data_IF_494391288212
#
_entry.id   IF_494391288212
#
_cell.length_a   1.000
_cell.length_b   1.000
_cell.length_c   1.000
_cell.angle_alpha   90.00
_cell.angle_beta   90.00
_cell.angle_gamma   90.00
#
_symmetry.space_group_name_H-M   'P 1'
#
loop_
_entity.id
_entity.type
_entity.pdbx_description
1 polymer ?
#
# COMPACT_ATOMS: atom_id res chain seq x y z
N UNK A 1 42.32 -15.14 -102.90
CA UNK A 1 42.30 -15.87 -101.79
C UNK A 1 42.43 -14.87 -100.56
N UNK A 2 41.15 -14.44 -100.08
CA UNK A 2 41.24 -14.05 -98.85
C UNK A 2 39.44 -13.66 -98.45
N UNK A 3 38.86 -15.11 -98.28
CA UNK A 3 37.61 -15.22 -97.94
C UNK A 3 37.17 -15.86 -96.95
N UNK A 4 37.98 -16.55 -95.77
CA UNK A 4 37.92 -17.75 -95.01
C UNK A 4 38.30 -16.73 -93.72
N UNK A 5 38.98 -16.00 -93.67
CA UNK A 5 39.66 -15.61 -92.54
C UNK A 5 38.43 -14.51 -92.00
N UNK A 6 37.66 -13.57 -92.43
CA UNK A 6 36.33 -12.64 -92.40
C UNK A 6 35.61 -13.26 -92.07
N UNK A 7 34.84 -14.47 -92.37
CA UNK A 7 33.48 -14.63 -92.62
C UNK A 7 33.75 -16.10 -90.76
N UNK A 8 35.10 -16.61 -90.26
CA UNK A 8 34.95 -17.13 -89.14
C UNK A 8 34.58 -16.00 -87.68
N UNK A 9 35.70 -14.74 -88.06
CA UNK A 9 35.50 -13.41 -87.27
C UNK A 9 34.03 -13.27 -87.14
N UNK A 10 33.59 -12.89 -88.45
CA UNK A 10 31.78 -12.66 -88.29
C UNK A 10 30.82 -13.37 -87.21
N UNK A 11 31.03 -14.87 -87.79
CA UNK A 11 30.82 -16.05 -86.37
C UNK A 11 31.13 -15.52 -85.37
N UNK A 12 32.22 -15.57 -84.90
CA UNK A 12 32.46 -15.16 -83.55
C UNK A 12 32.00 -14.29 -82.83
N UNK A 13 31.58 -13.25 -83.63
CA UNK A 13 31.37 -11.66 -83.16
C UNK A 13 29.75 -12.24 -82.82
N UNK A 14 29.10 -12.81 -84.09
CA UNK A 14 27.39 -13.26 -83.99
C UNK A 14 27.75 -14.30 -82.32
N UNK A 15 28.01 -15.28 -82.28
CA UNK A 15 27.97 -16.26 -80.87
C UNK A 15 28.46 -15.00 -79.80
N UNK A 16 29.29 -14.54 -79.68
CA UNK A 16 29.71 -13.72 -78.55
C UNK A 16 28.46 -12.71 -78.40
N UNK A 17 27.77 -11.90 -79.32
CA UNK A 17 26.26 -11.27 -79.08
C UNK A 17 25.31 -12.03 -78.72
N UNK A 18 25.17 -13.14 -79.00
CA UNK A 18 24.35 -14.29 -78.60
C UNK A 18 24.45 -14.37 -77.19
N UNK A 19 25.67 -14.93 -76.39
CA UNK A 19 26.14 -15.53 -75.19
C UNK A 19 25.82 -14.35 -74.54
N UNK A 20 26.02 -12.95 -75.20
CA UNK A 20 25.50 -11.23 -73.93
C UNK A 20 23.93 -11.25 -74.25
N UNK A 21 23.04 -11.73 -75.10
CA UNK A 21 22.00 -11.71 -75.14
C UNK A 21 21.01 -12.86 -74.28
N UNK A 22 21.54 -13.91 -74.52
CA UNK A 22 21.24 -14.92 -73.26
C UNK A 22 21.15 -14.57 -71.70
N UNK A 23 22.83 -14.16 -71.61
CA UNK A 23 22.98 -13.60 -70.13
C UNK A 23 22.17 -12.58 -69.58
N UNK A 24 21.59 -11.98 -70.37
CA UNK A 24 20.81 -10.89 -70.07
C UNK A 24 19.22 -11.15 -69.97
N UNK A 25 18.53 -12.57 -69.98
CA UNK A 25 17.38 -12.52 -69.46
C UNK A 25 17.45 -14.32 -69.69
N UNK A 26 18.51 -14.61 -68.32
CA UNK A 26 17.70 -16.00 -67.72
C UNK A 26 17.04 -16.20 -67.22
N UNK A 27 15.49 -17.10 -67.75
CA UNK A 27 14.32 -17.51 -67.41
C UNK A 27 14.33 -17.47 -66.14
N UNK A 28 15.06 -18.58 -65.68
CA UNK A 28 15.61 -18.76 -64.13
C UNK A 28 15.62 -17.84 -63.10
N UNK A 29 16.14 -16.45 -63.37
CA UNK A 29 16.64 -15.64 -62.60
C UNK A 29 15.43 -14.24 -62.73
N UNK A 30 15.08 -14.47 -63.69
CA UNK A 30 13.74 -13.68 -63.99
C UNK A 30 12.25 -14.92 -62.87
N UNK A 31 12.10 -15.37 -63.25
CA UNK A 31 11.27 -16.41 -62.50
C UNK A 31 11.52 -16.29 -60.57
N UNK A 32 12.80 -16.54 -60.56
CA UNK A 32 13.73 -16.50 -58.78
C UNK A 32 13.19 -14.65 -58.62
N UNK A 33 13.66 -13.68 -59.59
CA UNK A 33 13.07 -12.50 -59.15
C UNK A 33 11.50 -11.93 -58.92
N UNK A 34 10.79 -12.53 -59.49
CA UNK A 34 9.13 -12.92 -59.64
C UNK A 34 8.99 -13.36 -58.17
N UNK A 35 9.31 -13.99 -58.19
CA UNK A 35 9.15 -15.38 -56.58
C UNK A 35 9.83 -14.29 -55.25
N UNK A 36 10.67 -13.73 -55.18
CA UNK A 36 11.60 -12.56 -54.28
C UNK A 36 10.15 -11.79 -54.35
N UNK A 37 9.86 -11.35 -55.17
CA UNK A 37 8.60 -9.85 -55.18
C UNK A 37 7.49 -10.59 -55.01
N UNK A 38 7.01 -11.78 -55.07
CA UNK A 38 5.39 -12.63 -54.22
C UNK A 38 6.13 -12.11 -52.45
N UNK A 39 6.94 -13.02 -52.62
CA UNK A 39 7.43 -13.21 -50.68
C UNK A 39 7.28 -12.22 -50.31
N UNK A 40 7.97 -11.21 -51.06
CA UNK A 40 8.42 -9.05 -50.07
C UNK A 40 6.90 -8.71 -49.93
N UNK A 41 5.91 -9.03 -51.01
CA UNK A 41 4.66 -8.55 -51.60
C UNK A 41 3.88 -9.03 -49.78
N UNK A 42 3.87 -10.63 -49.41
CA UNK A 42 3.55 -11.51 -48.48
C UNK A 42 3.76 -10.97 -46.96
N UNK A 43 5.19 -10.93 -47.05
CA UNK A 43 5.76 -10.50 -45.78
C UNK A 43 5.54 -9.04 -45.74
N UNK A 44 4.94 -7.82 -46.22
CA UNK A 44 4.21 -7.02 -46.12
C UNK A 44 3.35 -6.44 -45.11
N UNK A 45 2.46 -7.42 -46.30
CA UNK A 45 1.38 -7.61 -45.94
C UNK A 45 1.14 -8.17 -44.47
N UNK A 46 1.88 -9.23 -44.33
CA UNK A 46 1.94 -9.94 -43.00
C UNK A 46 2.52 -8.81 -41.83
N UNK A 47 3.30 -7.94 -41.95
CA UNK A 47 3.76 -7.24 -41.61
C UNK A 47 2.98 -5.85 -41.09
N UNK A 48 2.19 -5.77 -42.26
CA UNK A 48 0.86 -4.64 -41.96
C UNK A 48 -0.21 -4.98 -40.56
N UNK A 49 -0.45 -6.08 -40.99
CA UNK A 49 -1.52 -7.01 -40.04
C UNK A 49 -0.88 -6.93 -38.89
N UNK A 50 0.40 -7.56 -38.08
CA UNK A 50 1.00 -8.10 -37.41
C UNK A 50 0.98 -6.28 -36.48
N UNK A 51 1.19 -5.64 -37.31
CA UNK A 51 1.32 -3.96 -36.50
C UNK A 51 0.23 -3.53 -36.01
N UNK A 52 -1.45 -4.04 -36.74
CA UNK A 52 -2.62 -3.69 -36.26
C UNK A 52 -2.93 -4.73 -35.21
N UNK A 53 -2.94 -5.89 -35.34
CA UNK A 53 -2.97 -6.52 -33.98
C UNK A 53 -2.11 -6.09 -32.62
N UNK A 54 -0.49 -6.14 -32.88
CA UNK A 54 0.11 -5.40 -31.74
C UNK A 54 -1.00 -4.09 -31.49
N UNK A 55 -0.59 -3.07 -32.24
CA UNK A 55 -1.56 -1.91 -31.52
C UNK A 55 -2.70 -1.96 -31.03
N UNK A 56 -3.58 -2.91 -31.61
CA UNK A 56 -5.33 -3.34 -30.91
C UNK A 56 -4.25 -3.85 -29.57
N UNK A 57 -3.93 -4.75 -29.68
CA UNK A 57 -3.56 -5.54 -28.09
C UNK A 57 -2.89 -4.65 -27.41
N UNK A 58 -2.04 -4.02 -27.60
CA UNK A 58 -1.29 -2.63 -26.88
C UNK A 58 -2.74 -2.03 -25.87
N UNK A 59 -3.64 -1.35 -26.50
CA UNK A 59 -4.85 -0.55 -26.25
C UNK A 59 -5.51 -1.44 -25.63
N UNK A 60 -5.88 -2.82 -25.82
CA UNK A 60 -6.63 -3.69 -25.16
C UNK A 60 -6.02 -3.74 -23.41
N UNK A 61 -4.45 -3.59 -23.47
CA UNK A 61 -3.94 -4.05 -22.04
C UNK A 61 -3.74 -2.71 -21.22
N UNK A 62 -4.11 -1.93 -22.15
CA UNK A 62 -3.89 -0.08 -21.30
C UNK A 62 -5.54 -0.19 -20.93
N UNK A 63 -6.18 -0.69 -21.05
CA UNK A 63 -7.78 -0.43 -21.38
C UNK A 63 -7.89 -1.18 -19.79
N UNK A 64 -7.84 -2.65 -20.04
CA UNK A 64 -7.28 -3.56 -19.05
C UNK A 64 -7.41 -3.08 -18.09
N UNK A 65 -5.75 -2.31 -17.81
CA UNK A 65 -5.40 -2.06 -16.66
C UNK A 65 -5.81 -0.64 -15.73
N UNK A 66 -6.69 0.04 -16.58
CA UNK A 66 -6.89 1.53 -16.02
C UNK A 66 -8.47 0.56 -15.77
N UNK A 67 -9.26 -0.57 -16.04
CA UNK A 67 -10.38 -0.88 -15.73
C UNK A 67 -10.36 -1.50 -14.16
N UNK A 68 -8.99 -2.15 -14.24
CA UNK A 68 -8.36 -2.66 -13.00
C UNK A 68 -8.35 -2.26 -11.81
N UNK A 69 -7.57 -1.29 -12.08
CA UNK A 69 -7.17 0.01 -11.42
C UNK A 69 -7.85 0.57 -10.72
N UNK A 70 -8.97 1.59 -11.64
CA UNK A 70 -10.62 1.72 -11.36
C UNK A 70 -11.54 0.93 -10.08
N UNK A 71 -11.86 -0.62 -10.71
CA UNK A 71 -12.34 -1.25 -9.56
C UNK A 71 -11.23 -1.17 -8.13
N UNK A 72 -10.22 -1.28 -7.93
CA UNK A 72 -9.65 -0.98 -6.62
C UNK A 72 -9.78 0.15 -5.98
N UNK A 73 -9.77 1.35 -6.61
CA UNK A 73 -9.76 2.22 -6.25
C UNK A 73 -11.30 2.63 -5.62
N UNK A 74 -12.45 2.15 -6.38
CA UNK A 74 -13.70 1.92 -5.95
C UNK A 74 -13.77 0.93 -5.01
N UNK A 75 -13.54 -0.24 -4.49
CA UNK A 75 -13.51 -1.50 -3.69
C UNK A 75 -12.73 -0.64 -2.46
N UNK A 76 -11.61 0.48 -2.04
CA UNK A 76 -11.01 1.05 -0.94
C UNK A 76 -11.93 2.24 -0.63
N UNK A 77 -12.82 3.17 -1.47
CA UNK A 77 -13.52 3.79 -1.20
C UNK A 77 -14.95 3.33 -0.60
N UNK A 78 -15.58 2.56 -1.23
CA UNK A 78 -16.52 1.81 -0.91
C UNK A 78 -16.20 0.64 0.78
N UNK A 79 -14.93 0.56 0.85
CA UNK A 79 -14.60 -0.03 1.84
C UNK A 79 -14.29 1.25 3.49
N UNK A 80 -14.07 1.94 2.99
CA UNK A 80 -13.79 3.16 4.27
C UNK A 80 -15.37 3.54 4.34
N UNK A 81 -15.73 3.57 3.18
CA UNK A 81 -17.53 4.19 3.50
C UNK A 81 -18.01 3.09 4.33
N UNK A 82 -17.71 1.92 4.36
CA UNK A 82 -18.58 1.06 5.05
C UNK A 82 -17.73 0.79 6.81
N UNK A 83 -16.46 1.09 6.75
CA UNK A 83 -16.43 0.99 7.98
C UNK A 83 -16.54 2.41 9.04
N UNK A 84 -17.10 3.40 8.24
CA UNK A 84 -17.10 4.81 8.93
C UNK A 84 -18.68 4.52 9.31
N UNK A 85 -19.70 4.14 8.11
CA UNK A 85 -20.76 3.81 8.42
C UNK A 85 -20.94 2.93 9.82
N UNK A 86 -20.08 1.86 9.70
CA UNK A 86 -20.63 0.80 10.98
C UNK A 86 -20.14 1.38 12.62
N UNK A 87 -18.97 2.68 11.85
CA UNK A 87 -18.74 3.41 13.58
C UNK A 87 -19.98 4.04 14.35
N UNK A 88 -20.62 5.12 13.21
CA UNK A 88 -21.65 5.95 13.60
C UNK A 88 -22.73 4.90 13.86
N UNK A 89 -23.34 3.34 13.38
CA UNK A 89 -24.48 2.70 13.76
C UNK A 89 -23.46 2.51 15.22
N UNK A 90 -22.51 2.11 15.62
CA UNK A 90 -22.29 1.69 16.81
C UNK A 90 -22.47 2.94 17.91
N UNK A 91 -21.97 4.13 17.62
CA UNK A 91 -22.20 4.92 18.13
C UNK A 91 -23.57 5.45 18.42
N UNK A 92 -24.74 5.31 17.48
CA UNK A 92 -26.03 5.72 18.26
C UNK A 92 -26.46 4.92 18.88
N UNK A 93 -26.52 3.56 18.25
CA UNK A 93 -26.63 2.24 19.42
C UNK A 93 -26.35 2.95 21.40
N UNK A 94 -24.62 3.05 21.03
CA UNK A 94 -24.28 3.22 22.83
C UNK A 94 -25.32 4.33 22.93
N UNK A 95 -25.60 5.87 22.69
CA UNK A 95 -26.01 6.74 22.74
C UNK A 95 -27.51 6.74 23.46
N UNK A 96 -28.47 4.89 22.59
CA UNK A 96 -29.25 5.14 23.04
C UNK A 96 -29.62 4.41 24.34
N UNK A 97 -28.53 3.09 24.38
CA UNK A 97 -28.22 2.75 25.51
C UNK A 97 -27.61 3.42 26.70
N UNK A 98 -27.09 4.24 26.76
CA UNK A 98 -26.61 5.54 27.41
C UNK A 98 -28.04 6.46 28.31
N UNK A 99 -28.65 6.28 27.42
CA UNK A 99 -29.73 7.84 27.51
C UNK A 99 -30.62 6.45 28.34
N UNK A 100 -30.74 5.37 28.08
CA UNK A 100 -32.11 4.34 28.57
C UNK A 100 -31.21 3.76 30.08
N UNK A 101 -29.73 4.50 30.09
CA UNK A 101 -29.48 3.69 31.25
C UNK A 101 -29.77 4.57 32.83
N UNK A 102 -28.84 6.06 31.90
CA UNK A 102 -29.50 7.36 33.00
C UNK A 102 -30.56 7.35 33.10
N UNK A 103 -31.95 7.62 32.34
CA UNK A 103 -33.34 7.33 32.86
C UNK A 103 -33.83 6.28 33.67
N UNK A 104 -32.89 4.96 33.83
CA UNK A 104 -33.18 3.90 35.09
C UNK A 104 -32.63 4.43 36.14
N UNK A 105 -31.36 4.75 36.07
CA UNK A 105 -30.91 5.56 37.32
C UNK A 105 -31.84 7.03 37.89
N UNK A 106 -31.87 7.65 37.10
CA UNK A 106 -32.83 9.05 37.67
C UNK A 106 -34.42 8.45 37.82
N UNK A 107 -35.02 7.19 37.44
CA UNK A 107 -36.30 6.50 38.38
C UNK A 107 -36.07 6.39 39.17
N UNK A 108 -35.09 5.89 40.09
CA UNK A 108 -34.62 4.73 40.89
C UNK A 108 -34.40 6.17 42.51
N UNK A 109 -35.56 5.87 43.53
CA UNK A 109 -35.49 6.90 44.02
C UNK A 109 -34.60 6.41 45.60
N UNK A 110 -33.74 6.90 45.63
CA UNK A 110 -32.25 6.76 46.74
C UNK A 110 -31.37 7.88 46.62
N UNK A 111 -31.64 8.77 46.76
CA UNK A 111 -31.17 9.85 47.41
C UNK A 111 -30.47 9.60 49.03
N UNK A 112 -29.42 9.16 48.98
CA UNK A 112 -28.72 9.59 50.44
C UNK A 112 -27.80 10.59 50.04
N UNK A 113 -27.63 11.75 50.95
CA UNK A 113 -26.74 12.89 50.68
C UNK A 113 -25.14 11.93 51.22
N UNK A 114 -24.25 11.64 50.43
CA UNK A 114 -22.64 11.18 51.05
C UNK A 114 -22.43 12.79 51.32
N UNK A 115 -21.83 12.66 52.60
CA UNK A 115 -21.65 14.40 53.26
C UNK A 115 -19.64 14.73 52.33
N UNK A 116 -19.19 15.47 52.07
CA UNK A 116 -18.14 15.91 51.00
C UNK A 116 -16.60 15.24 51.68
N UNK A 117 -16.00 14.60 50.51
CA UNK A 117 -14.58 14.10 51.17
C UNK A 117 -13.95 15.81 51.65
N UNK A 118 -13.19 15.36 53.13
CA UNK A 118 -12.59 16.21 53.68
C UNK A 118 -11.48 16.83 52.99
N UNK A 119 -11.46 18.60 53.18
CA UNK A 119 -10.50 19.04 52.00
C UNK A 119 -8.92 18.68 52.67
N UNK A 120 -8.44 18.43 51.51
CA UNK A 120 -6.23 18.24 51.61
C UNK A 120 -6.10 19.47 51.81
N UNK A 121 -5.32 19.75 52.92
CA UNK A 121 -4.48 21.14 52.89
C UNK A 121 -3.37 20.93 51.70
N UNK A 122 -3.40 22.46 51.37
CA UNK A 122 -2.73 22.58 50.30
C UNK A 122 -1.43 23.20 51.11
N UNK A 123 -0.22 22.36 51.56
CA UNK A 123 1.27 22.62 51.61
C UNK A 123 2.04 23.25 50.19
N UNK A 124 1.92 24.39 50.21
CA UNK A 124 2.91 25.71 49.18
C UNK A 124 4.21 25.38 50.20
N UNK A 125 5.11 24.87 49.30
CA UNK A 125 6.49 25.10 49.49
C UNK A 125 7.03 25.03 47.87
N UNK A 126 7.78 26.34 47.32
CA UNK A 126 8.40 26.79 46.37
C UNK A 126 9.55 25.44 45.96
N UNK A 127 9.96 26.07 44.73
CA UNK A 127 10.97 26.40 43.72
C UNK A 127 11.63 24.67 43.46
N UNK A 128 11.28 24.54 41.93
CA UNK A 128 12.03 24.54 40.96
C UNK A 128 11.92 24.51 39.23
N UNK A 129 11.54 25.62 39.06
CA UNK A 129 11.60 25.38 37.31
C UNK A 129 12.61 24.67 36.86
N UNK A 130 12.65 23.53 36.71
CA UNK A 130 13.27 23.18 35.31
C UNK A 130 12.44 22.55 34.41
N UNK A 131 12.76 23.83 33.17
CA UNK A 131 12.00 24.63 31.87
C UNK A 131 12.52 22.72 31.03
N UNK A 132 12.01 21.85 30.72
CA UNK A 132 12.07 21.00 29.52
C UNK A 132 10.90 21.92 28.34
N UNK A 133 11.87 22.43 27.79
CA UNK A 133 11.30 23.36 26.23
C UNK A 133 10.28 21.82 25.48
N UNK A 134 9.72 22.19 25.16
CA UNK A 134 8.49 21.49 24.10
C UNK A 134 7.26 21.46 24.20
N UNK A 135 6.44 22.82 23.79
CA UNK A 135 5.45 23.09 23.18
C UNK A 135 5.30 21.81 21.86
N UNK A 136 4.17 20.81 22.16
CA UNK A 136 3.50 20.48 21.42
C UNK A 136 2.12 20.22 22.18
N UNK A 137 1.07 20.51 21.72
CA UNK A 137 0.04 20.09 21.84
C UNK A 137 -0.51 18.25 21.18
N UNK A 138 -1.21 17.54 22.04
CA UNK A 138 -1.14 16.14 21.66
C UNK A 138 -0.86 15.18 22.88
N UNK A 139 -1.38 14.46 23.83
CA UNK A 139 -1.79 13.55 24.82
C UNK A 139 -0.13 12.50 23.89
N UNK A 140 0.35 12.24 24.71
CA UNK A 140 1.93 11.38 24.62
C UNK A 140 1.23 10.13 24.81
N UNK A 141 0.39 9.21 24.08
CA UNK A 141 0.50 7.79 24.71
C UNK A 141 1.76 6.79 24.15
N UNK A 142 2.01 5.95 25.04
CA UNK A 142 3.53 5.41 24.42
C UNK A 142 2.98 4.01 25.15
N UNK A 143 3.49 2.93 24.08
CA UNK A 143 3.20 1.35 24.12
C UNK A 143 4.79 1.18 25.28
N UNK A 144 4.15 0.02 26.06
CA UNK A 144 5.12 -0.18 27.44
C UNK A 144 5.16 -1.72 27.31
N UNK A 145 5.77 -2.87 27.45
CA UNK A 145 5.77 -4.21 28.08
C UNK A 145 5.67 -4.49 29.53
N UNK A 146 4.98 -5.14 30.03
CA UNK A 146 5.13 -5.91 31.65
C UNK A 146 6.35 -6.66 31.98
N UNK A 147 7.49 -6.18 32.62
CA UNK A 147 8.57 -6.66 33.12
C UNK A 147 7.99 -7.42 34.49
N UNK A 148 7.23 -7.16 35.08
CA UNK A 148 7.10 -7.38 36.46
C UNK A 148 5.47 -7.51 37.05
N UNK A 149 5.07 -9.02 37.24
CA UNK A 149 3.60 -8.82 37.61
C UNK A 149 2.99 -7.62 39.12
N UNK A 150 1.99 -7.23 38.40
CA UNK A 150 1.03 -6.67 39.64
C UNK A 150 -0.15 -6.76 39.77
N UNK A 151 -0.72 -6.97 40.86
CA UNK A 151 -2.07 -6.76 41.42
C UNK A 151 -2.92 -6.42 41.80
N UNK A 152 -4.34 -5.68 41.23
CA UNK A 152 -4.42 -4.74 41.64
C UNK A 152 -4.65 -5.12 43.14
N UNK A 153 -4.57 -3.81 43.73
CA UNK A 153 -5.41 -4.17 45.14
C UNK A 153 -6.56 -2.95 45.46
N UNK A 154 -7.39 -2.37 44.27
CA UNK A 154 -8.39 -1.39 44.43
C UNK A 154 -8.92 -1.47 43.13
N UNK A 155 -10.13 -1.22 42.77
CA UNK A 155 -10.91 -1.07 41.92
C UNK A 155 -10.48 -0.09 40.58
N UNK A 156 -9.41 0.99 40.92
CA UNK A 156 -9.48 1.95 40.01
C UNK A 156 -7.51 1.08 39.60
N UNK A 157 -7.04 0.04 40.26
CA UNK A 157 -5.80 -0.17 40.34
C UNK A 157 -5.82 -1.09 38.49
N UNK A 158 -4.32 -1.06 37.85
CA UNK A 158 -4.70 -2.48 36.86
C UNK A 158 -3.67 -3.72 37.04
N UNK A 159 -4.39 -4.69 37.10
CA UNK A 159 -3.63 -5.79 37.10
C UNK A 159 -2.34 -6.40 35.98
N UNK A 160 -1.59 -6.28 35.83
CA UNK A 160 -0.33 -6.41 35.39
C UNK A 160 0.13 -7.83 34.83
N UNK A 161 0.16 -8.51 33.55
CA UNK A 161 0.69 -9.78 33.82
C UNK A 161 2.23 -9.61 33.05
N UNK A 162 3.29 -10.33 33.14
CA UNK A 162 4.53 -10.14 32.48
C UNK A 162 4.31 -10.58 30.87
N UNK A 163 4.82 -9.64 30.05
CA UNK A 163 4.75 -10.15 28.76
C UNK A 163 3.70 -9.43 28.32
N UNK A 164 2.61 -8.78 28.92
CA UNK A 164 1.54 -7.93 28.06
C UNK A 164 2.03 -6.44 28.17
N UNK A 165 1.23 -6.21 27.05
CA UNK A 165 1.08 -4.52 26.48
C UNK A 165 0.35 -3.85 26.98
N UNK A 166 0.60 -2.52 27.80
CA UNK A 166 -0.08 -1.47 28.30
C UNK A 166 0.16 -0.05 27.44
N UNK A 167 -0.75 0.67 27.58
CA UNK A 167 -0.84 1.92 26.69
C UNK A 167 -0.71 3.01 27.43
N UNK A 168 0.36 3.18 27.61
CA UNK A 168 0.31 4.33 29.19
C UNK A 168 0.09 5.95 28.73
N UNK A 169 -0.90 6.27 29.06
CA UNK A 169 -1.63 7.60 28.79
C UNK A 169 -1.20 8.80 29.83
N UNK A 170 -1.10 8.09 31.41
CA UNK A 170 -0.20 9.38 31.97
C UNK A 170 0.71 8.71 32.87
N UNK A 171 1.91 9.06 33.13
CA UNK A 171 3.13 9.18 34.06
C UNK A 171 2.84 10.11 35.61
N UNK A 172 2.62 9.88 36.35
CA UNK A 172 2.46 10.74 37.82
C UNK A 172 3.55 10.91 38.42
N UNK A 173 4.37 12.09 39.08
CA UNK A 173 5.94 11.97 39.57
C UNK A 173 5.78 11.31 40.86
N UNK A 174 4.64 10.67 41.04
CA UNK A 174 4.63 9.74 42.27
C UNK A 174 4.91 8.44 41.97
N UNK A 175 5.49 7.73 41.23
CA UNK A 175 5.87 7.06 40.42
C UNK A 175 4.89 6.17 40.44
N UNK A 176 3.55 6.43 40.00
CA UNK A 176 2.42 5.38 39.27
C UNK A 176 1.88 5.81 37.87
N UNK A 177 1.59 4.85 36.93
CA UNK A 177 0.95 5.79 35.44
C UNK A 177 -0.18 4.88 35.64
N UNK A 178 -1.19 5.43 34.69
CA UNK A 178 -2.30 5.24 34.07
C UNK A 178 -1.75 4.60 32.87
N UNK A 179 -2.90 3.62 32.58
CA UNK A 179 -2.86 2.73 31.55
C UNK A 179 -4.14 1.96 30.95
N UNK A 180 -3.71 1.20 29.95
CA UNK A 180 -5.09 0.43 29.67
C UNK A 180 -3.98 -0.71 28.96
N UNK A 181 -4.77 -2.13 29.52
CA UNK A 181 -4.30 -3.27 28.94
C UNK A 181 -5.43 -3.90 28.88
N UNK A 182 -5.44 -4.97 28.26
CA UNK A 182 -6.62 -6.21 27.81
C UNK A 182 -8.01 -5.50 27.84
N UNK A 183 -8.29 -4.13 27.62
CA UNK A 183 -9.74 -3.68 27.67
C UNK A 183 -9.53 -3.09 29.06
N UNK A 184 -8.95 -3.21 30.54
CA UNK A 184 -9.30 -3.15 31.41
C UNK A 184 -8.20 -1.33 31.61
N UNK A 185 -8.77 -0.70 32.39
CA UNK A 185 -8.01 0.75 32.47
C UNK A 185 -7.69 0.77 34.33
N UNK A 186 -6.42 1.76 34.21
CA UNK A 186 -6.28 1.76 35.35
C UNK A 186 -4.83 2.31 36.02
N UNK A 187 -4.59 2.36 37.52
CA UNK A 187 -3.16 2.66 37.90
C UNK A 187 -2.60 1.78 38.45
N UNK A 188 -1.42 1.58 37.71
CA UNK A 188 -0.32 0.80 38.41
C UNK A 188 1.04 1.21 38.55
N UNK A 189 2.25 0.98 39.09
CA UNK A 189 3.34 1.48 39.40
C UNK A 189 4.50 1.48 37.85
N UNK A 190 4.69 2.67 37.79
CA UNK A 190 5.84 2.45 36.28
C UNK A 190 6.54 2.38 36.52
N UNK A 191 7.64 1.63 37.21
CA UNK A 191 8.50 0.81 37.53
C UNK A 191 8.58 -0.87 37.10
N UNK A 192 7.09 -0.84 36.81
CA UNK A 192 6.76 -2.49 36.17
C UNK A 192 6.52 -2.86 34.73
N UNK A 193 6.88 -1.64 34.09
CA UNK A 193 6.68 -1.42 32.54
C UNK A 193 7.82 -0.83 32.00
N UNK A 194 8.40 -1.64 31.11
CA UNK A 194 9.37 -0.68 29.97
C UNK A 194 8.77 -0.22 28.81
N UNK A 195 8.85 1.22 28.37
CA UNK A 195 8.89 1.64 27.41
C UNK A 195 9.39 1.17 26.04
N UNK A 196 8.37 0.92 25.32
CA UNK A 196 8.69 -0.21 23.76
C UNK A 196 8.57 1.04 23.08
N UNK A 197 9.94 1.22 21.80
CA UNK A 197 9.77 2.46 20.69
C UNK A 197 8.69 1.69 19.60
N UNK A 198 7.75 2.21 19.24
CA UNK A 198 6.99 1.99 17.96
C UNK A 198 8.58 1.64 16.91
N UNK A 199 8.94 0.41 16.76
CA UNK A 199 9.36 0.14 15.05
C UNK A 199 8.06 0.67 14.09
N UNK A 200 8.29 2.28 13.85
CA UNK A 200 7.53 2.74 12.46
C UNK A 200 8.06 1.30 11.47
N UNK A 201 6.13 1.00 10.86
CA UNK A 201 6.60 -0.24 10.22
C UNK A 201 7.13 0.16 8.50
N UNK A 202 7.46 1.36 8.56
CA UNK A 202 8.67 1.53 7.25
C UNK A 202 9.88 0.74 6.98
N UNK A 203 10.02 0.26 8.09
CA UNK A 203 11.53 -0.44 8.30
C UNK A 203 11.39 -2.03 7.87
N UNK A 204 10.36 -2.84 7.74
CA UNK A 204 10.35 -3.83 6.80
C UNK A 204 10.35 -4.24 5.23
N UNK A 205 10.38 -3.14 4.50
CA UNK A 205 10.60 -3.26 3.16
C UNK A 205 11.50 -2.79 2.68
N UNK A 206 12.91 -3.50 2.54
CA UNK A 206 14.08 -3.82 2.48
C UNK A 206 14.78 -5.05 2.89
N UNK A 207 14.01 -5.90 2.54
CA UNK A 207 15.01 -7.47 2.67
C UNK A 207 13.66 -8.26 1.82
N UNK A 208 13.49 -8.45 0.38
CA UNK A 208 13.16 -10.02 -0.39
C UNK A 208 13.02 -9.13 -2.24
#
# INVERSE_FOLDING_TARGET
>A
MPTFFGINQAIEVSRRQAKLRESNGNPESASRLEAAEAKLKDLKSNMTTLGKEASAAMTAVEAQQQRLTLQRLVAMVEAQRHYHQRVLQILDQLEVEMMSERQRIEASPSYNPMPPPPAYTEVNGGLASQSYDGSIDGKTYFLAEVVHPYEAESDIELTLSVGDYVVVRKVSNNGWAEGECKGNAGWFPFGYVERRERILATKVAEVF
#
